data_IF_477098075862
#
_entry.id   IF_477098075862
#
_cell.length_a   1.000
_cell.length_b   1.000
_cell.length_c   1.000
_cell.angle_alpha   90.00
_cell.angle_beta   90.00
_cell.angle_gamma   90.00
#
_symmetry.space_group_name_H-M   'P 1'
#
loop_
_entity.id
_entity.type
_entity.pdbx_description
1 polymer ?
#
# COMPACT_ATOMS: atom_id res chain seq x y z
N UNK A 1 -15.04 -5.46 22.98
CA UNK A 1 -14.22 -6.75 21.67
C UNK A 1 -15.71 -7.23 21.63
N UNK A 2 -15.24 -7.66 19.81
CA UNK A 2 -16.55 -7.83 18.88
C UNK A 2 -15.50 -9.32 17.93
N UNK A 3 -16.03 -10.35 18.06
CA UNK A 3 -15.36 -11.55 17.43
C UNK A 3 -16.65 -12.28 16.92
N UNK A 4 -16.45 -12.59 15.61
CA UNK A 4 -17.40 -14.00 15.24
C UNK A 4 -16.83 -15.19 15.68
N UNK A 5 -15.28 -15.62 15.81
CA UNK A 5 -14.93 -16.60 16.24
C UNK A 5 -13.85 -16.35 17.06
N UNK A 6 -13.21 -16.80 18.65
CA UNK A 6 -12.25 -16.34 18.63
C UNK A 6 -11.31 -17.96 19.93
N UNK A 7 -10.23 -18.44 18.85
CA UNK A 7 -9.50 -19.39 19.39
C UNK A 7 -8.40 -18.97 19.85
N UNK A 8 -8.10 -19.81 21.24
CA UNK A 8 -7.18 -19.51 21.82
C UNK A 8 -6.45 -20.94 22.71
N UNK A 9 -7.06 -22.09 21.35
CA UNK A 9 -6.66 -23.33 22.25
C UNK A 9 -4.98 -23.96 21.29
N UNK A 10 -4.48 -24.80 22.06
CA UNK A 10 -3.75 -25.40 21.08
C UNK A 10 -3.98 -26.65 19.81
N UNK A 11 -3.25 -26.84 18.50
CA UNK A 11 -3.60 -27.84 18.07
C UNK A 11 -4.43 -27.54 16.47
N UNK A 12 -4.84 -27.80 15.55
CA UNK A 12 -5.55 -27.35 14.47
C UNK A 12 -6.89 -26.62 14.60
N UNK A 13 -6.87 -25.23 14.19
CA UNK A 13 -7.96 -24.50 14.96
C UNK A 13 -8.50 -23.87 13.70
N UNK A 14 -9.58 -23.41 13.86
CA UNK A 14 -10.34 -22.76 12.58
C UNK A 14 -11.61 -21.62 13.72
N UNK A 15 -11.40 -20.41 13.03
CA UNK A 15 -12.30 -19.03 13.24
C UNK A 15 -12.62 -18.82 11.58
N UNK A 16 -13.00 -19.77 10.75
CA UNK A 16 -13.36 -19.54 9.34
C UNK A 16 -14.67 -19.11 9.22
N UNK A 17 -15.17 -18.46 7.74
CA UNK A 17 -16.74 -18.67 7.81
C UNK A 17 -17.83 -17.83 8.69
N UNK A 18 -17.18 -16.72 9.54
CA UNK A 18 -18.08 -15.88 10.23
C UNK A 18 -18.19 -14.98 9.89
N UNK A 19 -19.29 -14.36 10.35
CA UNK A 19 -20.29 -12.74 9.80
C UNK A 19 -20.20 -11.95 11.11
N UNK A 20 -19.77 -11.04 11.39
CA UNK A 20 -19.69 -9.98 12.13
C UNK A 20 -20.42 -8.55 11.57
N UNK A 21 -21.57 -8.00 12.52
CA UNK A 21 -22.03 -7.12 11.74
C UNK A 21 -23.01 -6.14 12.61
N UNK A 22 -22.16 -4.67 12.76
CA UNK A 22 -22.70 -3.53 13.60
C UNK A 22 -23.08 -2.58 12.92
N UNK A 23 -23.86 -2.29 13.37
CA UNK A 23 -25.45 -1.07 12.99
C UNK A 23 -25.08 -0.02 13.98
N UNK A 24 -25.48 1.24 13.50
CA UNK A 24 -25.65 2.61 14.34
C UNK A 24 -26.97 3.22 13.86
N UNK A 25 -27.90 2.84 14.34
CA UNK A 25 -29.36 3.07 13.82
C UNK A 25 -29.20 4.99 14.08
N UNK A 26 -29.62 5.54 13.10
CA UNK A 26 -30.35 6.90 13.15
C UNK A 26 -31.26 7.07 14.38
N UNK A 27 -31.78 6.12 14.90
CA UNK A 27 -32.59 6.55 16.73
C UNK A 27 -32.45 6.03 17.60
N UNK A 28 -30.81 5.50 17.69
CA UNK A 28 -29.70 5.21 18.98
C UNK A 28 -29.57 6.90 19.67
N UNK A 29 -30.16 6.54 20.99
CA UNK A 29 -30.26 7.53 22.26
C UNK A 29 -28.92 8.03 22.34
N UNK A 30 -27.99 7.63 22.04
CA UNK A 30 -26.47 7.91 22.99
C UNK A 30 -25.66 8.27 21.57
N UNK A 31 -24.70 9.23 21.73
CA UNK A 31 -24.08 10.13 21.06
C UNK A 31 -23.03 9.76 20.80
N UNK A 32 -22.74 8.23 21.33
CA UNK A 32 -21.15 7.76 21.31
C UNK A 32 -21.31 6.69 21.36
N UNK A 33 -20.71 5.65 20.24
CA UNK A 33 -20.61 3.96 20.85
C UNK A 33 -19.48 4.12 20.97
N UNK A 34 -18.68 3.04 21.28
CA UNK A 34 -17.17 2.31 20.87
C UNK A 34 -17.49 0.38 20.94
N UNK A 35 -15.78 -0.22 20.96
CA UNK A 35 -15.61 -1.03 20.80
C UNK A 35 -14.21 -1.04 21.69
N UNK A 36 -13.87 -1.32 22.88
CA UNK A 36 -12.62 -1.03 23.75
C UNK A 36 -11.74 -1.27 23.58
N UNK A 37 -11.59 -2.72 22.11
CA UNK A 37 -10.89 -2.74 21.60
C UNK A 37 -11.09 -3.68 20.45
N UNK A 38 -11.25 -4.40 19.91
CA UNK A 38 -11.14 -4.89 18.43
C UNK A 38 -12.41 -5.62 17.45
N UNK A 39 -13.02 -4.84 16.44
CA UNK A 39 -13.72 -6.15 15.70
C UNK A 39 -12.99 -6.67 14.51
N UNK A 40 -13.55 -8.50 15.33
CA UNK A 40 -12.54 -9.16 14.03
C UNK A 40 -13.96 -10.31 13.71
N UNK A 41 -13.47 -10.69 12.47
CA UNK A 41 -14.64 -11.54 12.04
C UNK A 41 -14.19 -12.87 12.67
N UNK A 42 -12.79 -13.76 12.02
CA UNK A 42 -11.98 -14.61 13.15
C UNK A 42 -10.81 -14.24 13.53
N UNK A 43 -10.35 -15.04 14.94
CA UNK A 43 -9.48 -14.89 15.31
C UNK A 43 -8.50 -16.19 16.11
N UNK A 44 -7.36 -16.61 15.78
CA UNK A 44 -6.32 -17.36 16.19
C UNK A 44 -5.22 -16.38 16.89
N UNK A 45 -5.42 -16.40 18.49
CA UNK A 45 -4.46 -15.20 19.29
C UNK A 45 -3.24 -15.83 18.94
N UNK A 46 -2.20 -14.48 19.17
CA UNK A 46 -0.61 -14.47 18.81
C UNK A 46 0.45 -15.43 19.56
N UNK A 47 -0.33 -16.45 21.26
CA UNK A 47 0.20 -16.69 22.03
C UNK A 47 0.05 -18.25 21.83
N UNK A 48 -0.06 -18.80 21.34
CA UNK A 48 -0.84 -19.90 20.91
C UNK A 48 0.33 -21.18 20.43
N UNK A 49 0.03 -22.23 20.03
CA UNK A 49 1.00 -23.42 19.46
C UNK A 49 -0.37 -24.23 18.77
N UNK A 50 -1.50 -23.44 18.14
CA UNK A 50 -2.25 -23.57 17.52
C UNK A 50 -1.74 -22.85 16.00
N UNK A 51 -2.20 -24.03 15.29
CA UNK A 51 -2.28 -23.28 13.95
C UNK A 51 -3.52 -23.64 13.32
N UNK A 52 -3.94 -22.54 12.10
CA UNK A 52 -5.15 -22.56 12.03
C UNK A 52 -5.87 -21.84 10.49
N UNK A 53 -6.87 -21.93 10.54
CA UNK A 53 -7.57 -20.71 9.34
C UNK A 53 -8.54 -19.94 9.75
N UNK A 54 -8.41 -18.82 9.15
CA UNK A 54 -9.38 -17.17 9.58
C UNK A 54 -9.68 -16.78 8.05
N UNK A 55 -10.08 -17.72 7.52
CA UNK A 55 -10.86 -17.69 6.13
C UNK A 55 -12.26 -17.27 6.01
N UNK A 56 -12.43 -16.63 4.60
CA UNK A 56 -13.85 -16.27 4.56
C UNK A 56 -14.84 -15.68 5.62
N UNK A 57 -14.25 -14.90 6.66
CA UNK A 57 -14.75 -14.20 7.37
C UNK A 57 -15.67 -12.62 7.01
N UNK A 58 -16.28 -12.49 6.90
CA UNK A 58 -17.30 -11.37 6.81
C UNK A 58 -17.05 -9.95 7.88
N UNK A 59 -16.70 -8.92 8.25
CA UNK A 59 -17.29 -7.76 9.07
C UNK A 59 -17.69 -7.01 8.23
N UNK A 60 -18.74 -6.38 8.63
CA UNK A 60 -19.76 -5.20 8.22
C UNK A 60 -19.52 -3.94 9.84
N UNK A 61 -19.54 -2.94 9.49
CA UNK A 61 -19.56 -1.82 10.48
C UNK A 61 -20.19 -0.37 9.66
N UNK A 62 -21.13 -0.04 9.77
CA UNK A 62 -21.85 0.47 8.87
C UNK A 62 -22.87 1.40 10.04
N UNK A 63 -22.00 2.94 10.15
CA UNK A 63 -23.03 3.96 11.07
C UNK A 63 -24.16 4.92 9.85
N UNK A 64 -24.99 4.44 10.46
CA UNK A 64 -26.81 5.01 9.32
C UNK A 64 -27.19 6.51 10.27
N UNK A 65 -26.42 6.50 11.83
CA UNK A 65 -26.69 8.32 12.28
C UNK A 65 -25.56 9.11 11.34
N UNK A 66 -26.37 10.39 11.22
CA UNK A 66 -25.76 11.70 11.08
C UNK A 66 -25.11 12.00 12.58
N UNK A 67 -25.41 11.76 13.45
CA UNK A 67 -24.76 12.64 14.66
C UNK A 67 -23.87 11.86 15.68
N UNK A 68 -24.66 9.89 15.56
CA UNK A 68 -23.82 9.41 16.56
C UNK A 68 -22.38 8.89 16.04
N UNK A 69 -21.37 9.22 17.25
CA UNK A 69 -19.95 8.20 16.88
C UNK A 69 -19.55 6.70 17.24
N UNK A 70 -19.13 6.19 16.46
CA UNK A 70 -18.19 5.18 16.83
C UNK A 70 -16.88 4.62 16.75
N UNK A 71 -16.75 4.48 17.89
CA UNK A 71 -14.72 4.78 18.45
C UNK A 71 -14.75 2.86 18.47
N UNK A 72 -13.48 2.52 17.80
CA UNK A 72 -13.20 1.08 18.12
C UNK A 72 -11.39 1.44 18.06
N UNK A 73 -11.10 1.39 19.48
CA UNK A 73 -10.37 1.65 20.46
C UNK A 73 -8.48 0.79 19.61
N UNK A 74 -8.61 -0.30 19.31
CA UNK A 74 -8.06 -1.10 18.49
C UNK A 74 -8.01 -1.09 16.89
N UNK A 75 -8.50 -2.57 16.22
CA UNK A 75 -8.56 -2.90 15.00
C UNK A 75 -9.62 -3.45 14.85
N UNK A 76 -9.76 -3.58 13.02
CA UNK A 76 -11.13 -4.14 12.41
C UNK A 76 -10.00 -5.29 11.64
N UNK A 77 -10.58 -6.69 11.69
CA UNK A 77 -9.58 -7.64 10.59
C UNK A 77 -11.08 -8.60 10.20
N UNK A 78 -10.74 -8.93 9.19
CA UNK A 78 -11.51 -10.10 8.22
C UNK A 78 -11.29 -11.42 9.07
N UNK A 79 -9.89 -11.63 9.09
CA UNK A 79 -9.17 -12.69 9.64
C UNK A 79 -7.69 -12.38 10.61
N UNK A 80 -7.92 -12.60 11.34
CA UNK A 80 -6.50 -12.26 12.17
C UNK A 80 -5.85 -13.76 12.83
N UNK A 81 -4.60 -14.20 11.95
CA UNK A 81 -4.03 -15.33 12.90
C UNK A 81 -2.86 -15.01 13.17
N UNK A 82 -2.85 -15.08 14.86
CA UNK A 82 -1.48 -15.22 15.47
C UNK A 82 -0.16 -16.34 15.26
N UNK A 83 -1.52 -17.51 15.17
CA UNK A 83 -1.03 -19.10 15.78
C UNK A 83 -0.17 -19.77 14.93
N UNK A 84 0.91 -20.21 15.53
CA UNK A 84 2.11 -20.94 14.73
C UNK A 84 2.11 -22.12 14.92
N UNK A 85 1.50 -23.29 15.54
CA UNK A 85 1.72 -24.53 15.45
C UNK A 85 2.40 -24.81 16.84
N UNK A 86 2.49 -26.37 17.04
CA UNK A 86 3.06 -27.18 17.78
C UNK A 86 4.70 -27.27 17.69
N UNK A 87 5.97 -26.88 18.05
CA UNK A 87 6.63 -26.51 17.12
C UNK A 87 7.04 -25.11 16.31
N UNK A 88 6.68 -24.43 16.31
CA UNK A 88 6.81 -23.13 16.16
C UNK A 88 6.20 -22.77 14.06
N UNK A 89 5.77 -24.12 13.85
CA UNK A 89 5.90 -24.28 12.18
C UNK A 89 4.34 -24.43 12.28
N UNK A 90 3.96 -24.21 12.01
CA UNK A 90 2.35 -24.34 11.22
C UNK A 90 1.53 -24.10 10.21
N UNK A 91 0.86 -24.76 9.42
CA UNK A 91 0.09 -24.12 8.67
C UNK A 91 -0.95 -23.67 8.71
N UNK A 92 -1.35 -22.19 8.26
CA UNK A 92 -2.45 -21.74 8.20
C UNK A 92 -2.92 -21.00 7.38
N UNK A 93 -4.23 -19.93 7.91
CA UNK A 93 -4.68 -19.12 6.61
C UNK A 93 -5.12 -18.05 7.24
N UNK A 94 -5.13 -16.69 6.29
CA UNK A 94 -6.34 -15.79 6.31
C UNK A 94 -6.84 -15.05 4.84
N UNK A 95 -7.33 -15.76 3.98
CA UNK A 95 -7.94 -15.65 2.76
C UNK A 95 -9.01 -15.77 2.82
N UNK A 96 -9.41 -14.51 1.58
CA UNK A 96 -11.04 -14.38 1.30
C UNK A 96 -11.95 -13.61 2.29
N UNK A 97 -11.18 -12.94 2.72
CA UNK A 97 -12.12 -12.07 4.07
C UNK A 97 -12.86 -11.10 3.64
N UNK A 98 -13.83 -10.58 3.95
CA UNK A 98 -13.92 -9.13 3.50
C UNK A 98 -14.40 -8.06 4.56
N UNK A 99 -13.64 -6.96 4.66
CA UNK A 99 -14.31 -5.98 5.56
C UNK A 99 -14.94 -5.10 4.81
N UNK A 100 -15.90 -4.06 5.77
CA UNK A 100 -16.67 -3.10 5.17
C UNK A 100 -16.64 -2.30 6.30
N UNK A 101 -16.03 -0.69 6.14
CA UNK A 101 -16.55 0.08 7.22
C UNK A 101 -16.95 1.60 6.32
N UNK A 102 -18.35 1.65 6.85
CA UNK A 102 -18.87 2.64 6.39
C UNK A 102 -19.79 3.91 6.96
N UNK A 103 -19.58 4.71 6.54
CA UNK A 103 -20.82 6.03 7.29
C UNK A 103 -21.60 7.08 6.20
N UNK A 104 -22.64 6.50 5.78
CA UNK A 104 -23.14 6.85 4.52
C UNK A 104 -23.88 8.20 4.36
N UNK A 105 -24.72 8.14 5.61
CA UNK A 105 -24.77 9.88 6.36
C UNK A 105 -24.19 10.97 5.96
N UNK A 106 -22.72 10.80 6.20
CA UNK A 106 -21.87 11.50 5.82
C UNK A 106 -21.07 11.50 4.84
N UNK A 107 -21.60 11.81 3.17
CA UNK A 107 -20.55 11.84 2.17
C UNK A 107 -19.39 12.38 1.78
N UNK A 108 -19.02 13.44 2.95
CA UNK A 108 -18.32 14.61 2.56
C UNK A 108 -17.34 14.74 3.89
N UNK A 109 -16.88 13.63 4.62
CA UNK A 109 -15.77 13.75 5.51
C UNK A 109 -15.39 14.40 6.38
N UNK A 110 -15.89 15.89 6.34
CA UNK A 110 -15.77 16.84 7.48
C UNK A 110 -15.78 16.21 9.45
N UNK A 111 -16.93 15.08 9.03
CA UNK A 111 -16.68 14.51 10.22
C UNK A 111 -17.67 13.26 9.84
N UNK A 112 -16.08 12.03 10.02
CA UNK A 112 -15.98 10.48 9.89
C UNK A 112 -17.08 10.43 11.20
N UNK A 113 -17.65 10.09 11.12
CA UNK A 113 -18.36 9.18 12.46
C UNK A 113 -17.80 7.50 12.89
N UNK A 114 -17.09 7.22 12.35
CA UNK A 114 -16.11 5.81 12.60
C UNK A 114 -15.15 6.30 12.75
N UNK A 115 -14.38 6.21 13.93
CA UNK A 115 -13.02 6.04 13.61
C UNK A 115 -12.35 4.72 14.83
N UNK A 116 -11.30 4.15 14.07
CA UNK A 116 -10.16 2.81 13.92
C UNK A 116 -9.37 3.65 14.90
N UNK A 117 -8.84 3.28 16.05
CA UNK A 117 -8.07 3.82 17.07
C UNK A 117 -6.43 2.98 16.20
N UNK A 118 -6.56 2.17 15.92
CA UNK A 118 -5.34 1.15 15.20
C UNK A 118 -5.53 1.12 13.65
N UNK A 119 -6.10 -0.07 13.01
CA UNK A 119 -5.55 -0.60 11.67
C UNK A 119 -6.76 -1.38 11.41
N UNK A 120 -6.85 -1.64 9.90
CA UNK A 120 -7.78 -2.08 9.22
C UNK A 120 -7.16 -3.14 8.54
N UNK A 121 -7.59 -4.59 8.26
CA UNK A 121 -7.07 -5.64 8.08
C UNK A 121 -8.18 -6.68 7.17
N UNK A 122 -8.07 -6.84 5.64
CA UNK A 122 -8.90 -8.03 4.98
C UNK A 122 -8.23 -9.43 5.86
N UNK A 123 -6.95 -9.77 5.95
CA UNK A 123 -6.46 -10.80 6.72
C UNK A 123 -5.11 -10.33 7.34
N UNK A 124 -4.49 -11.35 7.99
CA UNK A 124 -3.49 -11.15 9.02
C UNK A 124 -2.82 -12.89 9.03
N UNK A 125 -1.60 -13.00 8.68
CA UNK A 125 -0.59 -14.04 9.61
C UNK A 125 0.27 -13.00 10.01
N UNK A 126 0.69 -13.93 11.72
CA UNK A 126 1.55 -13.26 11.50
C UNK A 126 2.32 -13.68 13.28
N UNK A 127 3.16 -13.78 13.93
CA UNK A 127 3.75 -14.01 15.45
C UNK A 127 4.29 -13.78 16.05
N UNK A 128 3.82 -12.82 17.30
CA UNK A 128 4.50 -12.19 18.48
C UNK A 128 5.61 -13.20 19.44
N UNK A 129 5.10 -14.49 18.92
CA UNK A 129 6.39 -15.31 19.90
C UNK A 129 7.50 -15.50 19.02
N UNK A 130 8.65 -15.25 19.58
CA UNK A 130 10.07 -14.87 19.58
C UNK A 130 10.33 -16.34 18.78
N UNK A 131 11.33 -16.58 17.54
CA UNK A 131 12.11 -17.73 16.67
C UNK A 131 10.35 -18.41 16.15
N UNK A 132 9.47 -17.98 16.22
CA UNK A 132 7.94 -19.00 15.49
C UNK A 132 7.94 -17.74 14.40
N UNK A 133 7.14 -18.70 13.49
CA UNK A 133 7.13 -18.06 11.76
C UNK A 133 5.63 -18.85 11.47
N UNK A 134 4.77 -18.09 11.28
CA UNK A 134 3.57 -19.33 11.03
C UNK A 134 3.95 -19.58 9.37
N UNK A 135 2.91 -20.19 8.50
CA UNK A 135 2.89 -20.79 7.09
C UNK A 135 1.32 -20.67 6.69
N UNK A 136 1.30 -19.63 5.33
CA UNK A 136 -0.12 -19.62 4.92
C UNK A 136 -0.10 -18.53 4.20
N UNK A 137 -1.18 -18.50 3.84
CA UNK A 137 -1.61 -17.08 3.07
C UNK A 137 -2.40 -16.02 3.06
N UNK A 138 -2.71 -15.23 2.62
CA UNK A 138 -3.12 -13.91 2.95
C UNK A 138 -4.11 -13.35 1.70
N UNK A 139 -4.43 -14.34 0.94
CA UNK A 139 -4.96 -13.83 -0.56
C UNK A 139 -6.16 -13.55 -0.70
N UNK A 140 -6.85 -12.92 -1.78
CA UNK A 140 -8.31 -12.29 -2.00
C UNK A 140 -9.13 -11.92 -0.91
N UNK A 141 -8.15 -11.02 -0.31
CA UNK A 141 -9.31 -10.15 1.38
C UNK A 141 -9.66 -8.83 0.47
N UNK A 142 -10.59 -8.45 0.79
CA UNK A 142 -11.29 -7.43 0.65
C UNK A 142 -11.33 -6.58 1.28
N UNK A 143 -11.04 -5.30 1.27
CA UNK A 143 -11.25 -4.42 2.65
C UNK A 143 -11.98 -2.90 1.41
N UNK A 144 -13.17 -2.65 2.06
CA UNK A 144 -13.82 -1.33 1.74
C UNK A 144 -13.91 -0.53 3.15
N UNK A 145 -13.04 0.73 2.64
CA UNK A 145 -13.51 1.74 4.30
C UNK A 145 -13.81 3.28 3.44
N UNK A 146 -14.83 3.73 4.20
CA UNK A 146 -15.45 5.06 3.43
C UNK A 146 -15.73 5.67 4.76
N UNK A 147 -15.55 6.69 4.82
CA UNK A 147 -15.68 8.10 5.75
C UNK A 147 -15.68 8.11 6.76
N UNK A 148 -14.38 7.46 6.89
CA UNK A 148 -13.80 6.98 8.37
C UNK A 148 -12.61 7.53 8.43
N UNK A 149 -12.00 7.46 9.76
CA UNK A 149 -10.67 8.02 10.00
C UNK A 149 -9.61 6.53 10.50
N UNK A 150 -9.03 6.26 10.12
CA UNK A 150 -7.80 4.93 10.55
C UNK A 150 -7.03 5.79 11.17
N UNK A 151 -5.69 5.45 11.81
CA UNK A 151 -4.84 5.69 12.85
C UNK A 151 -3.80 5.82 12.04
N UNK A 152 -3.17 4.19 11.86
CA UNK A 152 -1.97 3.48 11.96
C UNK A 152 -2.01 3.05 10.23
N UNK A 153 -2.47 1.97 9.75
CA UNK A 153 -2.07 1.37 8.59
C UNK A 153 -3.74 0.53 8.11
N UNK A 154 -3.96 0.58 6.73
CA UNK A 154 -4.60 -0.69 6.17
C UNK A 154 -4.33 -1.35 5.10
N UNK A 155 -4.57 -3.03 4.80
CA UNK A 155 -3.96 -3.39 4.24
C UNK A 155 -4.87 -4.79 3.67
N UNK A 156 -5.12 -4.87 2.48
CA UNK A 156 -5.77 -6.47 2.08
C UNK A 156 -5.52 -7.20 2.58
N UNK A 157 -4.30 -8.08 2.09
CA UNK A 157 -3.29 -9.27 2.99
C UNK A 157 -2.06 -8.84 3.70
N UNK A 158 -2.27 -9.01 4.78
CA UNK A 158 -0.48 -8.56 6.15
C UNK A 158 -0.19 -9.99 5.92
N UNK A 159 0.88 -10.67 5.73
CA UNK A 159 1.53 -12.19 5.80
C UNK A 159 2.98 -11.67 6.10
N UNK A 160 3.17 -11.62 7.86
CA UNK A 160 4.78 -11.83 8.17
C UNK A 160 4.87 -13.06 8.58
N UNK A 161 4.38 -14.39 7.76
CA UNK A 161 4.45 -15.53 8.23
C UNK A 161 6.30 -15.75 6.95
N UNK A 162 6.54 -17.00 7.59
CA UNK A 162 8.36 -17.69 6.94
C UNK A 162 7.80 -17.77 5.37
N UNK A 163 6.52 -17.94 5.17
CA UNK A 163 6.10 -18.89 3.57
C UNK A 163 4.72 -18.54 3.45
N UNK A 164 4.15 -17.77 2.35
CA UNK A 164 2.94 -17.64 1.91
C UNK A 164 3.00 -16.53 1.16
N UNK A 165 1.49 -16.72 0.19
CA UNK A 165 1.38 -15.26 -1.03
C UNK A 165 0.29 -13.81 -0.26
N UNK A 166 0.57 -12.87 -0.34
CA UNK A 166 -0.28 -11.83 -0.08
C UNK A 166 -0.86 -11.04 -1.48
N UNK A 167 -1.79 -11.97 -2.45
CA UNK A 167 -1.98 -12.06 -3.66
C UNK A 167 -3.39 -11.73 -3.87
N UNK A 168 -3.96 -10.85 -5.02
CA UNK A 168 -5.60 -10.62 -5.04
C UNK A 168 -6.32 -10.22 -4.71
N UNK A 169 -5.39 -9.19 -3.23
CA UNK A 169 -6.19 -8.45 -2.59
C UNK A 169 -6.68 -7.04 -2.91
N UNK A 170 -7.62 -6.36 -2.85
CA UNK A 170 -8.64 -5.57 -2.81
C UNK A 170 -8.73 -4.62 -1.58
N UNK A 171 -8.32 -3.26 -1.81
CA UNK A 171 -8.24 -2.31 -0.57
C UNK A 171 -8.94 -0.98 -1.50
N UNK A 172 -9.97 -0.64 -0.98
CA UNK A 172 -11.03 0.75 -1.48
C UNK A 172 -11.23 1.41 -0.47
N UNK A 173 -10.70 2.63 -0.44
CA UNK A 173 -10.69 3.68 0.06
C UNK A 173 -11.60 5.24 -0.45
N UNK A 174 -12.47 5.35 0.07
CA UNK A 174 -13.33 6.74 0.11
C UNK A 174 -13.57 7.71 1.00
N UNK A 175 -12.96 8.58 0.43
CA UNK A 175 -13.35 10.03 2.00
C UNK A 175 -13.02 9.13 3.14
N UNK A 176 -11.55 9.01 3.31
CA UNK A 176 -10.73 8.48 4.26
C UNK A 176 -9.65 8.91 4.30
N UNK A 177 -9.39 9.62 5.89
CA UNK A 177 -8.57 10.39 6.66
C UNK A 177 -7.32 9.20 6.93
N UNK A 178 -6.50 8.68 6.85
CA UNK A 178 -5.36 8.01 7.28
C UNK A 178 -4.21 8.61 8.57
N UNK A 179 -4.21 8.94 8.95
CA UNK A 179 -3.07 9.14 10.27
C UNK A 179 -3.05 10.95 9.51
N UNK A 180 -3.07 11.82 11.13
CA UNK A 180 -2.49 13.32 10.97
C UNK A 180 -1.54 13.64 12.16
N UNK A 181 -0.94 12.65 12.57
CA UNK A 181 0.29 12.59 13.73
C UNK A 181 1.69 13.44 12.57
N UNK A 182 2.53 13.60 13.64
CA UNK A 182 4.14 13.66 12.82
C UNK A 182 4.88 12.95 12.27
N UNK A 183 5.08 11.58 12.94
CA UNK A 183 5.93 10.44 12.57
C UNK A 183 5.09 9.36 11.33
N UNK A 184 5.75 8.95 10.52
CA UNK A 184 4.85 8.85 9.19
C UNK A 184 5.18 7.06 9.82
N UNK A 185 6.61 6.58 10.37
CA UNK A 185 6.85 5.72 10.65
C UNK A 185 6.27 4.17 11.18
N UNK A 186 5.56 2.95 10.51
CA UNK A 186 4.34 2.15 10.66
C UNK A 186 3.03 2.33 10.39
N UNK A 187 2.59 3.62 9.22
CA UNK A 187 1.25 4.40 8.68
C UNK A 187 1.72 3.57 7.27
N UNK A 188 0.44 3.11 6.85
CA UNK A 188 0.70 3.21 5.37
C UNK A 188 -0.65 2.23 4.89
N UNK A 189 -0.63 1.97 3.76
CA UNK A 189 -1.46 1.39 2.83
C UNK A 189 -1.48 0.63 1.80
N UNK A 190 -1.65 -0.99 1.85
CA UNK A 190 -1.27 -2.03 0.97
C UNK A 190 -2.53 -2.94 0.78
N UNK A 191 -2.08 -3.13 -0.59
CA UNK A 191 -3.15 -4.05 -1.18
C UNK A 191 -2.79 -5.32 -0.56
N UNK A 192 -1.34 -6.14 -0.93
CA UNK A 192 -0.83 -7.38 0.14
C UNK A 192 0.95 -6.98 0.72
N UNK A 193 1.13 -7.23 1.33
CA UNK A 193 2.26 -7.49 2.08
C UNK A 193 3.30 -8.46 2.21
N UNK A 194 3.80 -9.38 1.93
CA UNK A 194 5.02 -10.70 2.39
C UNK A 194 5.91 -9.84 3.36
N UNK A 195 6.10 -9.72 4.43
CA UNK A 195 7.04 -9.93 5.40
C UNK A 195 8.44 -10.04 5.39
N UNK A 196 9.46 -8.98 6.13
CA UNK A 196 10.56 -9.37 6.39
C UNK A 196 10.96 -11.06 6.66
N UNK A 197 11.53 -11.84 6.18
CA UNK A 197 12.04 -12.91 5.70
C UNK A 197 11.15 -13.96 5.78
N UNK A 198 10.11 -13.31 5.13
CA UNK A 198 8.98 -14.07 4.32
C UNK A 198 9.19 -14.59 3.06
N UNK A 199 8.68 -16.09 2.38
CA UNK A 199 9.19 -16.30 1.03
C UNK A 199 7.69 -16.28 0.74
N UNK A 200 7.33 -15.56 -0.83
CA UNK A 200 5.76 -15.56 -1.21
C UNK A 200 6.17 -14.84 -2.37
N UNK A 201 4.62 -14.49 -3.02
CA UNK A 201 4.58 -13.22 -4.27
C UNK A 201 3.42 -12.67 -3.48
N UNK A 202 3.86 -11.21 -3.96
CA UNK A 202 3.05 -10.17 -3.34
C UNK A 202 2.33 -9.74 -5.14
N UNK A 203 0.91 -10.40 -5.90
CA UNK A 203 0.71 -10.87 -6.63
C UNK A 203 -0.86 -9.81 -7.06
N UNK A 204 -0.92 -8.89 -8.12
CA UNK A 204 -2.36 -8.91 -9.04
C UNK A 204 -3.46 -8.06 -7.57
N UNK A 205 -2.72 -7.59 -6.59
CA UNK A 205 -2.92 -7.04 -5.86
C UNK A 205 -3.70 -5.55 -5.98
N UNK A 206 -4.84 -4.94 -5.32
CA UNK A 206 -5.35 -3.19 -5.87
C UNK A 206 -5.83 -2.53 -4.85
N UNK A 207 -5.10 -1.72 -5.03
CA UNK A 207 -5.63 0.05 -3.91
C UNK A 207 -6.21 0.98 -4.77
N UNK A 208 -7.44 1.48 -4.60
CA UNK A 208 -8.40 1.95 -4.99
C UNK A 208 -8.79 2.97 -3.87
N UNK A 209 -8.11 4.33 -4.27
CA UNK A 209 -8.08 5.62 -3.49
C UNK A 209 -9.22 6.76 -4.27
N UNK A 210 -10.11 7.34 -3.40
CA UNK A 210 -10.78 8.17 -3.98
C UNK A 210 -11.08 9.62 -2.80
N UNK A 211 -11.22 10.84 -3.43
CA UNK A 211 -11.19 11.94 -2.18
C UNK A 211 -10.77 11.96 -1.22
N UNK A 212 -9.85 11.47 -0.93
CA UNK A 212 -9.30 11.18 0.76
C UNK A 212 -7.85 11.77 1.28
N UNK A 213 -7.15 11.66 2.34
CA UNK A 213 -6.33 12.28 2.66
C UNK A 213 -5.67 11.39 3.56
N UNK A 214 -4.55 10.76 2.78
CA UNK A 214 -2.96 9.56 3.86
C UNK A 214 -2.06 9.88 4.10
N UNK A 215 -1.74 10.12 5.06
CA UNK A 215 -0.11 10.55 5.55
C UNK A 215 0.27 8.91 5.82
N UNK A 216 1.45 8.84 5.46
CA UNK A 216 2.39 7.30 5.80
C UNK A 216 3.17 7.11 4.88
N UNK A 217 4.61 6.52 5.60
CA UNK A 217 5.69 5.62 4.69
C UNK A 217 5.18 5.93 3.50
N UNK A 218 4.14 4.46 3.09
CA UNK A 218 3.62 4.63 1.74
C UNK A 218 2.37 3.99 1.51
N UNK A 219 2.02 3.85 -0.15
CA UNK A 219 0.72 3.41 -0.34
C UNK A 219 1.15 2.33 -1.47
N UNK A 220 0.68 0.98 -1.72
CA UNK A 220 1.41 0.86 -2.52
C UNK A 220 0.52 -0.91 -3.22
N UNK A 221 0.24 -1.05 -4.00
CA UNK A 221 -0.43 -2.17 -4.51
C UNK A 221 -0.24 -3.74 -3.95
N UNK A 222 1.34 -3.73 -4.07
CA UNK A 222 1.55 -4.84 -3.47
C UNK A 222 3.09 -4.56 -3.04
N UNK A 223 3.55 -5.00 -1.80
CA UNK A 223 4.83 -4.90 -1.53
C UNK A 223 5.47 -6.26 -0.64
N UNK A 224 6.78 -6.66 -1.05
CA UNK A 224 7.49 -7.83 -0.95
C UNK A 224 8.50 -7.35 0.42
N UNK A 225 9.12 -7.38 1.42
CA UNK A 225 10.39 -7.33 2.47
C UNK A 225 11.33 -8.69 2.51
N UNK A 226 10.60 -9.40 2.12
CA UNK A 226 11.51 -11.14 1.93
C UNK A 226 11.92 -11.81 0.53
N UNK A 227 11.81 -12.43 -0.02
CA UNK A 227 11.56 -12.95 -1.11
C UNK A 227 10.77 -13.56 -2.02
N UNK A 228 10.53 -13.04 -3.55
CA UNK A 228 9.54 -13.17 -4.15
C UNK A 228 9.47 -12.80 -5.34
N UNK A 229 7.86 -12.48 -5.79
CA UNK A 229 7.60 -11.52 -6.62
C UNK A 229 6.33 -10.55 -6.69
N UNK A 230 6.69 -9.24 -7.11
CA UNK A 230 5.45 -8.34 -6.81
C UNK A 230 5.12 -8.34 -8.07
N UNK A 231 4.47 -8.37 -8.95
CA UNK A 231 3.71 -8.81 -10.11
C UNK A 231 2.42 -8.19 -10.31
N UNK A 232 1.80 -7.24 -11.20
CA UNK A 232 0.94 -6.85 -12.08
C UNK A 232 -0.62 -6.25 -10.41
N UNK A 233 0.53 -5.39 -9.91
CA UNK A 233 0.15 -4.57 -8.83
C UNK A 233 -0.46 -3.17 -9.14
N UNK A 234 -1.80 -2.78 -8.66
CA UNK A 234 -2.37 -1.28 -9.30
C UNK A 234 -2.38 -0.60 -8.14
N UNK A 235 -2.06 0.78 -8.31
CA UNK A 235 -2.57 1.49 -7.14
C UNK A 235 -3.27 2.86 -7.99
N UNK A 236 -4.75 3.08 -7.77
CA UNK A 236 -5.19 3.84 -8.40
C UNK A 236 -6.12 5.08 -7.71
N UNK A 237 -5.20 6.76 -7.82
CA UNK A 237 -5.82 7.08 -7.01
C UNK A 237 -6.90 8.51 -7.64
N UNK A 238 -8.04 9.01 -7.24
CA UNK A 238 -8.67 9.98 -7.34
C UNK A 238 -8.90 11.32 -6.33
N UNK A 239 -8.47 12.33 -7.14
CA UNK A 239 -8.79 13.40 -6.18
C UNK A 239 -8.16 13.29 -4.82
N UNK A 240 -6.78 12.55 -4.75
CA UNK A 240 -6.62 11.63 -3.56
C UNK A 240 -5.25 12.75 -3.15
N UNK A 241 -5.06 13.04 -2.03
CA UNK A 241 -3.80 14.25 -1.38
C UNK A 241 -2.93 12.95 -0.41
N UNK A 242 -1.77 12.45 -0.70
CA UNK A 242 -0.88 11.40 -0.02
C UNK A 242 0.27 12.33 0.41
N UNK A 243 0.48 12.18 1.47
CA UNK A 243 1.66 12.80 2.23
C UNK A 243 2.38 11.69 2.71
N UNK A 244 3.70 11.00 1.67
CA UNK A 244 4.17 9.75 1.87
C UNK A 244 4.98 9.26 0.38
N UNK A 245 5.00 7.84 0.37
CA UNK A 245 5.50 7.60 -1.07
C UNK A 245 4.66 6.67 -1.77
N UNK A 246 3.86 7.05 -3.06
CA UNK A 246 3.59 6.11 -3.60
C UNK A 246 3.69 5.04 -4.83
N UNK A 247 3.61 3.67 -4.79
CA UNK A 247 3.78 3.14 -5.39
C UNK A 247 3.02 1.84 -6.14
N UNK A 248 2.81 1.43 -7.41
CA UNK A 248 2.52 -0.14 -7.94
C UNK A 248 2.85 -1.14 -7.41
N UNK A 249 4.18 -1.26 -6.76
CA UNK A 249 4.85 -2.85 -6.37
C UNK A 249 6.72 -2.17 -5.51
N UNK A 250 6.17 -2.47 -4.54
CA UNK A 250 7.56 -2.72 -3.68
C UNK A 250 8.26 -4.06 -3.22
N UNK A 251 9.02 -3.33 -3.55
CA UNK A 251 10.68 -4.17 -2.51
C UNK A 251 10.98 -3.55 -1.12
N UNK A 252 10.60 -3.82 -0.30
CA UNK A 252 11.00 -3.17 0.97
C UNK A 252 12.04 -3.43 1.64
N UNK A 253 12.68 -4.88 1.61
CA UNK A 253 13.55 -5.64 2.25
C UNK A 253 14.91 -5.39 2.03
N UNK A 254 15.94 -5.62 2.69
CA UNK A 254 17.60 -4.94 2.65
C UNK A 254 18.01 -6.42 2.06
N UNK A 255 17.06 -7.30 1.81
CA UNK A 255 18.53 -8.61 1.56
C UNK A 255 17.30 -9.73 0.55
N UNK A 256 16.30 -8.90 0.19
CA UNK A 256 15.35 -9.71 -0.89
C UNK A 256 15.97 -9.61 -2.58
N UNK A 257 15.89 -10.56 -3.74
CA UNK A 257 16.53 -10.25 -5.10
C UNK A 257 14.75 -10.26 -5.32
N UNK A 258 13.69 -9.49 -4.95
CA UNK A 258 12.53 -9.33 -5.75
C UNK A 258 12.21 -8.69 -7.09
N UNK A 259 11.68 -9.82 -8.08
CA UNK A 259 11.72 -9.24 -9.22
C UNK A 259 10.34 -8.22 -9.43
N UNK A 260 10.57 -7.11 -9.41
CA UNK A 260 9.36 -6.41 -9.79
C UNK A 260 9.01 -6.22 -11.27
N UNK A 261 7.38 -6.45 -11.81
CA UNK A 261 6.97 -6.32 -13.13
C UNK A 261 5.52 -5.65 -13.17
N UNK A 262 5.25 -5.44 -13.98
CA UNK A 262 3.99 -4.75 -14.41
C UNK A 262 3.34 -4.20 -13.20
N UNK A 263 3.69 -3.83 -12.63
CA UNK A 263 3.10 -3.22 -11.35
C UNK A 263 2.49 -1.50 -12.32
N UNK A 264 2.02 -0.53 -11.50
CA UNK A 264 1.51 0.47 -12.41
C UNK A 264 0.71 1.34 -11.19
N UNK A 265 1.13 2.20 -11.53
CA UNK A 265 -0.19 3.39 -10.82
C UNK A 265 -0.63 4.73 -11.77
N UNK A 266 -2.02 4.86 -10.91
CA UNK A 266 -2.95 5.47 -11.85
C UNK A 266 -3.31 6.90 -11.16
N UNK A 267 -2.73 7.78 -11.57
CA UNK A 267 -3.51 8.92 -10.55
C UNK A 267 -4.33 10.24 -11.67
N UNK A 268 -5.42 10.46 -11.09
CA UNK A 268 -6.32 11.26 -12.02
C UNK A 268 -7.10 12.52 -10.62
N UNK A 269 -6.22 13.69 -10.77
CA UNK A 269 -6.02 14.97 -9.61
C UNK A 269 -6.15 14.21 -8.42
N UNK A 270 -5.25 15.14 -7.35
CA UNK A 270 -4.71 15.32 -6.44
C UNK A 270 -3.22 15.55 -5.96
N UNK A 271 -2.82 15.31 -4.78
CA UNK A 271 -1.38 15.63 -5.09
C UNK A 271 -0.49 14.65 -3.96
N UNK A 272 1.06 14.54 -4.39
CA UNK A 272 1.63 13.92 -3.44
C UNK A 272 2.98 14.57 -3.30
N UNK A 273 3.00 14.77 -1.80
CA UNK A 273 3.43 15.93 -1.13
C UNK A 273 4.84 15.14 -0.19
N UNK A 274 5.77 15.94 0.15
CA UNK A 274 6.85 15.58 1.05
C UNK A 274 6.57 15.72 2.32
N UNK A 275 6.58 14.95 3.39
CA UNK A 275 6.80 14.75 4.84
C UNK A 275 7.36 15.88 5.54
N UNK A 276 7.35 16.98 6.14
CA UNK A 276 7.99 18.15 6.25
C UNK A 276 8.06 17.69 7.86
N UNK A 277 9.65 17.99 9.00
CA UNK A 277 9.10 17.28 10.45
C UNK A 277 10.11 16.64 10.71
N UNK A 278 10.87 15.44 9.95
CA UNK A 278 12.20 14.29 10.82
C UNK A 278 12.60 13.85 10.03
N UNK A 279 13.86 13.99 10.64
CA UNK A 279 15.10 13.61 9.87
C UNK A 279 15.45 11.99 9.61
N UNK A 280 14.37 11.08 9.49
CA UNK A 280 14.24 9.70 9.50
C UNK A 280 14.95 9.47 7.85
N UNK A 281 15.51 8.35 7.56
CA UNK A 281 15.80 7.91 5.84
C UNK A 281 14.49 7.56 5.24
N UNK A 282 13.58 6.89 6.38
CA UNK A 282 12.56 6.69 5.47
C UNK A 282 11.78 8.27 4.98
N UNK A 283 11.92 9.31 5.78
CA UNK A 283 10.70 10.32 4.93
C UNK A 283 11.98 11.01 3.80
N UNK A 284 12.73 10.80 3.67
CA UNK A 284 13.90 11.11 2.27
C UNK A 284 12.93 10.56 1.04
N UNK A 285 12.02 9.77 1.03
CA UNK A 285 11.45 9.11 -0.28
C UNK A 285 10.32 9.74 -0.03
N UNK A 286 9.50 10.30 0.35
CA UNK A 286 8.07 11.11 0.25
C UNK A 286 7.79 11.98 -0.46
N UNK A 287 6.48 12.41 -1.15
CA UNK A 287 6.53 13.59 -2.11
C UNK A 287 6.64 12.74 -3.50
N UNK A 288 7.21 11.32 -3.91
CA UNK A 288 7.21 10.32 -4.76
C UNK A 288 6.45 9.76 -5.38
N UNK A 289 6.11 9.30 -6.55
CA UNK A 289 5.47 8.35 -7.17
C UNK A 289 6.20 7.82 -8.35
N UNK A 290 5.85 6.03 -7.94
CA UNK A 290 7.09 5.08 -8.75
C UNK A 290 5.98 4.07 -9.41
N UNK A 291 6.57 3.80 -10.67
CA UNK A 291 5.96 2.34 -10.93
C UNK A 291 6.05 1.17 -10.14
N UNK A 292 7.35 1.07 -10.09
CA UNK A 292 7.94 -0.10 -9.17
C UNK A 292 9.33 0.69 -8.38
N UNK A 293 9.86 0.07 -7.08
CA UNK A 293 11.01 0.22 -6.76
C UNK A 293 11.99 -1.39 -5.90
N UNK A 294 13.09 -1.41 -6.10
CA UNK A 294 13.41 -2.63 -5.38
C UNK A 294 15.20 -1.22 -4.16
N UNK A 295 14.81 -2.14 -3.46
CA UNK A 295 16.09 -2.55 -2.26
C UNK A 295 17.27 -3.11 -2.57
N UNK A 296 16.67 -4.63 -3.12
CA UNK A 296 17.81 -5.46 -3.80
C UNK A 296 18.18 -5.45 -5.01
N UNK A 297 18.73 -6.68 -5.40
CA UNK A 297 19.42 -7.07 -6.61
C UNK A 297 18.08 -7.23 -7.81
N UNK A 298 17.24 -7.31 -7.56
CA UNK A 298 15.92 -7.76 -8.40
C UNK A 298 15.60 -6.61 -9.62
N UNK A 299 15.21 -6.99 -10.44
CA UNK A 299 14.94 -6.20 -11.57
C UNK A 299 13.68 -5.83 -11.69
N UNK A 300 13.26 -4.38 -12.20
CA UNK A 300 12.19 -3.92 -12.11
C UNK A 300 12.24 -3.77 -13.69
N UNK A 301 11.28 -3.97 -14.59
CA UNK A 301 10.69 -3.90 -15.86
C UNK A 301 8.94 -4.35 -16.12
N UNK A 302 8.58 -3.29 -17.10
CA UNK A 302 7.45 -3.16 -17.82
C UNK A 302 6.79 -2.68 -16.69
N UNK A 303 6.81 -1.71 -15.83
CA UNK A 303 5.85 -1.03 -14.52
C UNK A 303 5.76 0.26 -15.39
N UNK A 304 4.56 1.03 -14.83
CA UNK A 304 3.65 1.99 -15.23
C UNK A 304 3.13 3.34 -14.65
N UNK A 305 3.42 4.29 -15.25
CA UNK A 305 2.69 5.49 -14.48
C UNK A 305 2.55 6.37 -15.10
N UNK A 306 0.63 6.32 -14.67
CA UNK A 306 -0.25 7.34 -15.54
C UNK A 306 -0.85 8.50 -14.47
N UNK A 307 -0.35 9.72 -14.30
CA UNK A 307 -0.96 11.11 -14.35
C UNK A 307 -1.58 11.78 -14.54
N UNK A 308 -2.53 11.91 -14.33
CA UNK A 308 -3.54 13.44 -15.21
C UNK A 308 -3.62 14.55 -13.91
N UNK A 309 -3.44 15.77 -14.38
CA UNK A 309 -4.60 16.79 -13.19
C UNK A 309 -3.79 16.75 -11.38
N UNK A 310 -2.46 16.49 -11.64
CA UNK A 310 -1.83 15.87 -10.55
C UNK A 310 -0.65 17.20 -10.02
N UNK A 311 -0.48 17.25 -9.01
CA UNK A 311 0.88 18.38 -7.99
C UNK A 311 1.47 17.09 -7.45
N UNK A 312 2.65 16.91 -7.96
CA UNK A 312 3.85 15.94 -7.10
C UNK A 312 4.88 17.41 -6.63
N UNK A 313 5.74 17.04 -5.46
CA UNK A 313 6.38 17.47 -4.70
C UNK A 313 7.95 17.04 -5.26
N UNK A 314 8.01 15.49 -5.01
CA UNK A 314 9.45 15.28 -5.42
C UNK A 314 9.34 15.28 -7.01
N UNK A 315 9.56 13.43 -6.99
CA UNK A 315 9.58 12.59 -8.43
C UNK A 315 8.99 11.91 -9.41
N UNK A 316 8.75 11.54 -9.88
CA UNK A 316 8.36 10.69 -11.12
C UNK A 316 9.26 9.61 -11.09
N UNK A 317 9.03 8.25 -11.05
CA UNK A 317 9.82 6.84 -11.79
C UNK A 317 8.71 5.80 -12.29
N UNK A 318 8.90 5.61 -13.55
CA UNK A 318 8.88 4.40 -14.27
C UNK A 318 9.19 2.62 -13.66
N UNK A 319 10.66 2.99 -13.06
CA UNK A 319 11.21 1.96 -12.56
C UNK A 319 12.24 2.21 -11.51
N UNK A 320 12.57 1.61 -10.18
CA UNK A 320 13.87 2.28 -9.54
C UNK A 320 14.93 0.65 -9.03
N UNK A 321 15.84 0.95 -9.12
CA UNK A 321 16.93 -0.18 -8.48
C UNK A 321 18.13 1.03 -7.68
N UNK A 322 18.15 -0.14 -6.34
CA UNK A 322 18.64 0.51 -5.65
C UNK A 322 20.41 0.11 -5.33
N UNK A 323 20.43 -1.26 -6.08
CA UNK A 323 21.60 -2.19 -6.69
C UNK A 323 21.82 -2.75 -7.79
N UNK A 324 21.74 -4.10 -8.09
CA UNK A 324 22.54 -4.36 -9.13
C UNK A 324 21.29 -4.92 -9.99
N UNK A 325 19.96 -4.41 -9.98
CA UNK A 325 18.90 -4.52 -11.10
C UNK A 325 18.97 -4.15 -12.45
N UNK A 326 18.73 -4.99 -13.17
CA UNK A 326 17.37 -3.80 -14.90
C UNK A 326 16.72 -3.26 -14.15
N UNK A 327 16.47 -1.56 -14.76
CA UNK A 327 15.22 -0.85 -15.10
C UNK A 327 14.98 -0.75 -16.21
N UNK A 328 13.80 -1.61 -16.93
CA UNK A 328 14.06 -1.33 -18.53
C UNK A 328 12.43 -1.60 -18.68
N UNK A 329 12.34 -1.16 -19.67
CA UNK A 329 10.86 -1.01 -20.22
C UNK A 329 9.18 -0.54 -19.46
N UNK A 330 10.18 0.27 -18.35
CA UNK A 330 8.92 1.29 -18.15
C UNK A 330 8.57 2.19 -18.52
N UNK A 331 7.34 2.65 -18.30
CA UNK A 331 6.57 3.86 -19.34
C UNK A 331 6.15 4.93 -17.82
N UNK A 332 5.88 5.86 -18.10
CA UNK A 332 5.58 7.14 -17.97
C UNK A 332 5.00 7.81 -18.71
N UNK A 333 3.48 8.19 -18.03
CA UNK A 333 2.34 9.20 -18.69
C UNK A 333 2.25 10.64 -17.94
N UNK A 334 2.51 11.90 -18.17
CA UNK A 334 2.17 12.45 -17.64
C UNK A 334 1.46 13.40 -18.39
N UNK A 335 0.18 14.07 -17.92
CA UNK A 335 -0.83 15.00 -18.44
C UNK A 335 -1.47 16.23 -17.87
N UNK A 336 -1.32 17.45 -18.11
CA UNK A 336 -1.68 18.89 -17.13
C UNK A 336 -1.39 18.57 -15.81
N UNK A 337 -0.59 18.28 -15.91
CA UNK A 337 0.29 18.24 -14.20
C UNK A 337 1.20 19.05 -14.13
N UNK A 338 1.89 19.31 -12.28
CA UNK A 338 3.04 19.97 -11.80
C UNK A 338 4.13 18.60 -11.26
N UNK A 339 4.96 18.43 -11.55
CA UNK A 339 6.10 18.20 -10.40
C UNK A 339 7.25 18.76 -10.26
N UNK A 340 6.93 19.34 -8.92
CA UNK A 340 8.07 20.23 -8.44
C UNK A 340 8.99 19.95 -8.14
N UNK A 341 9.18 18.47 -7.58
CA UNK A 341 10.73 18.12 -7.18
C UNK A 341 12.05 18.36 -7.90
N UNK A 342 13.21 19.47 -7.46
CA UNK A 342 14.29 19.00 -8.17
C UNK A 342 15.24 18.39 -7.72
N UNK A 343 15.76 17.95 -8.47
CA UNK A 343 16.77 16.79 -8.03
C UNK A 343 17.82 16.96 -9.04
N UNK A 344 19.60 17.72 -8.61
CA UNK A 344 20.31 17.48 -9.34
C UNK A 344 21.06 16.61 -9.82
N UNK A 345 20.72 15.37 -9.07
CA UNK A 345 21.05 14.30 -9.20
C UNK A 345 20.43 13.27 -10.31
N UNK A 346 19.50 13.20 -10.82
CA UNK A 346 18.81 12.44 -12.03
C UNK A 346 17.75 12.26 -12.55
N UNK A 347 17.03 14.28 -12.36
CA UNK A 347 15.66 14.04 -12.86
C UNK A 347 14.95 14.14 -12.23
N UNK A 348 13.57 14.91 -12.02
CA UNK A 348 12.50 15.13 -11.74
C UNK A 348 11.29 13.81 -12.06
N UNK A 349 12.18 13.49 -13.29
CA UNK A 349 11.39 12.45 -13.77
C UNK A 349 12.00 11.81 -14.27
N UNK A 350 12.08 10.31 -14.54
CA UNK A 350 13.03 9.18 -14.92
C UNK A 350 12.36 7.75 -15.20
N UNK A 351 12.27 7.55 -16.83
CA UNK A 351 11.44 5.92 -17.17
C UNK A 351 12.42 4.73 -16.09
N UNK A 352 13.33 5.55 -16.41
CA UNK A 352 14.23 3.96 -15.26
C UNK A 352 15.28 4.38 -15.02
N UNK A 353 15.30 4.36 -13.26
CA UNK A 353 16.14 5.29 -12.38
C UNK A 353 17.28 3.89 -11.49
N UNK A 354 18.73 3.97 -12.02
CA UNK A 354 19.78 3.13 -10.99
C UNK A 354 20.22 4.31 -10.20
N UNK A 355 20.23 4.15 -8.72
CA UNK A 355 20.29 4.69 -7.67
C UNK A 355 22.39 4.52 -7.49
N UNK A 356 22.64 5.58 -7.03
CA UNK A 356 24.01 5.86 -6.87
C UNK A 356 25.12 4.41 -6.43
N UNK A 357 25.59 3.50 -7.09
CA UNK A 357 26.62 2.33 -6.62
C UNK A 357 26.40 1.31 -7.13
N UNK A 358 24.78 1.19 -7.93
CA UNK A 358 24.21 0.12 -8.91
C UNK A 358 24.46 -0.38 -9.80
N UNK A 359 24.54 -0.98 -10.30
CA UNK A 359 25.19 -1.74 -11.57
C UNK A 359 23.80 -2.71 -12.05
N UNK A 360 23.35 -2.24 -13.60
CA UNK A 360 22.01 -2.37 -14.62
C UNK A 360 22.05 -1.52 -15.37
N UNK A 361 21.35 -2.34 -16.38
CA UNK A 361 20.45 -1.23 -17.37
C UNK A 361 19.65 -0.93 -17.38
N UNK A 362 19.37 0.37 -17.83
CA UNK A 362 18.09 1.36 -17.72
C UNK A 362 17.86 1.44 -19.61
N UNK A 363 17.30 0.23 -20.44
CA UNK A 363 17.28 0.76 -21.56
C UNK A 363 15.73 0.70 -21.52
N UNK A 364 15.59 0.51 -23.11
CA UNK A 364 13.83 0.76 -23.31
C UNK A 364 12.75 1.30 -22.75
N UNK A 365 12.71 1.84 -21.97
CA UNK A 365 12.37 3.19 -20.98
C UNK A 365 11.14 4.15 -21.86
N UNK A 366 10.43 4.65 -21.75
CA UNK A 366 9.95 5.41 -22.35
C UNK A 366 8.69 6.95 -21.54
N UNK A 367 9.05 7.94 -21.68
CA UNK A 367 8.58 9.17 -20.80
C UNK A 367 7.72 9.68 -21.77
N UNK A 368 6.46 10.16 -22.22
CA UNK A 368 5.44 10.69 -22.53
C UNK A 368 5.45 11.86 -21.13
N UNK A 369 5.51 13.11 -21.57
CA UNK A 369 4.54 14.13 -21.19
C UNK A 369 4.19 15.56 -21.61
N UNK A 370 2.54 15.64 -21.68
CA UNK A 370 2.19 16.51 -22.07
C UNK A 370 1.25 17.68 -21.38
N UNK A 371 1.12 19.13 -21.92
CA UNK A 371 0.45 20.38 -20.81
C UNK A 371 1.34 20.31 -19.69
N UNK A 372 1.78 19.48 -19.18
CA UNK A 372 2.98 19.37 -17.90
C UNK A 372 3.72 20.76 -17.66
N UNK A 373 4.18 20.70 -16.18
CA UNK A 373 5.34 21.56 -15.52
C UNK A 373 5.78 20.73 -15.03
N UNK A 374 7.34 20.48 -15.09
CA UNK A 374 8.21 19.76 -14.56
C UNK A 374 9.34 20.66 -14.55
N UNK A 375 9.70 20.89 -13.29
CA UNK A 375 10.84 21.82 -12.31
C UNK A 375 12.36 20.29 -12.69
N UNK A 376 12.73 20.52 -13.69
CA UNK A 376 14.33 19.78 -13.58
C UNK A 376 14.49 18.88 -14.69
N UNK A 377 15.12 18.08 -14.76
CA UNK A 377 15.22 16.97 -16.04
C UNK A 377 14.77 15.85 -16.31
N UNK A 378 14.42 15.96 -17.42
CA UNK A 378 13.14 14.34 -17.77
C UNK A 378 14.23 13.75 -18.78
N UNK A 379 14.33 12.29 -18.18
CA UNK A 379 15.29 11.31 -18.44
C UNK A 379 14.38 10.31 -18.88
N UNK A 380 14.48 9.05 -20.24
CA UNK A 380 14.02 8.05 -20.19
C UNK A 380 14.38 6.88 -19.30
N UNK A 381 15.98 7.03 -19.51
CA UNK A 381 17.30 6.09 -18.62
C UNK A 381 18.11 6.65 -17.94
N UNK A 382 18.34 6.67 -16.34
CA UNK A 382 19.41 7.63 -15.53
C UNK A 382 20.02 6.44 -15.05
N UNK A 383 21.06 6.07 -15.60
CA UNK A 383 22.00 5.33 -14.25
C UNK A 383 23.40 6.47 -13.61
N UNK A 384 23.45 5.64 -12.28
CA UNK A 384 24.57 6.60 -11.63
C UNK A 384 26.11 5.17 -10.81
N UNK A 385 25.58 3.90 -11.88
CA UNK A 385 26.43 2.34 -11.61
C UNK A 385 27.63 3.22 -11.98
N UNK A 386 28.61 2.53 -11.06
CA UNK A 386 30.21 2.64 -10.96
C UNK A 386 30.61 2.03 -11.78
N UNK A 387 29.79 0.57 -12.45
CA UNK A 387 30.19 -0.56 -13.68
C UNK A 387 30.00 -0.15 -14.61
N UNK A 388 30.18 -1.52 -16.02
CA UNK A 388 29.40 -0.98 -17.13
C UNK A 388 28.04 -1.43 -16.89
N UNK A 389 27.15 -0.41 -18.00
CA UNK A 389 25.90 0.17 -17.84
C UNK A 389 25.81 0.48 -19.09
N UNK A 390 24.44 -0.19 -19.95
CA UNK A 390 23.39 0.44 -20.96
C UNK A 390 22.21 1.11 -20.45
N UNK A 391 21.77 2.52 -21.18
CA UNK A 391 21.21 3.52 -21.00
C UNK A 391 20.64 3.91 -22.34
N UNK A 392 20.35 2.70 -23.44
CA UNK A 392 20.32 2.49 -24.96
C UNK A 392 18.18 2.64 -25.22
N UNK A 393 18.14 3.00 -26.35
CA UNK A 393 16.49 2.37 -26.87
C UNK A 393 15.39 3.27 -25.94
N UNK A 394 15.74 4.21 -25.05
CA UNK A 394 14.82 5.03 -24.21
C UNK A 394 14.35 5.90 -24.88
N UNK A 395 12.87 6.43 -25.12
CA UNK A 395 12.26 7.71 -25.82
C UNK A 395 11.65 8.46 -24.74
N UNK A 396 12.16 10.37 -25.05
CA UNK A 396 11.32 10.95 -23.69
C UNK A 396 10.44 11.64 -25.43
N UNK A 397 9.03 11.93 -25.18
CA UNK A 397 8.47 12.71 -26.08
C UNK A 397 7.50 13.54 -25.07
N UNK A 398 7.57 14.82 -25.44
CA UNK A 398 7.07 16.40 -24.49
C UNK A 398 6.31 17.33 -25.80
N UNK A 399 5.02 17.12 -25.76
CA UNK A 399 3.78 17.82 -26.41
C UNK A 399 3.37 18.65 -25.62
N UNK A 400 3.31 19.91 -26.13
CA UNK A 400 2.46 21.00 -25.84
C UNK A 400 1.73 21.53 -26.56
N UNK A 401 0.38 22.01 -26.29
CA UNK A 401 -0.76 21.83 -27.18
C UNK A 401 -0.80 23.88 -26.97
N UNK A 402 -0.90 24.60 -28.30
CA UNK A 402 -0.63 25.74 -28.21
C UNK A 402 -1.94 26.78 -27.48
N UNK A 403 -2.92 25.82 -27.19
CA UNK A 403 -4.11 26.03 -26.68
C UNK A 403 -3.90 26.48 -24.95
N UNK A 404 -3.11 25.47 -24.87
CA UNK A 404 -2.58 25.91 -22.94
C UNK A 404 -2.41 27.04 -22.31
N UNK A 405 -2.96 27.31 -21.14
CA UNK A 405 -2.24 28.35 -20.87
C UNK A 405 -0.73 28.52 -19.65
N UNK A 406 -0.25 26.88 -19.45
CA UNK A 406 0.43 26.00 -18.57
C UNK A 406 1.66 25.80 -18.54
N UNK A 407 2.34 26.03 -19.68
CA UNK A 407 3.44 25.48 -20.10
C UNK A 407 4.31 26.73 -19.80
N UNK A 408 5.13 26.35 -19.19
CA UNK A 408 7.61 26.93 -18.62
C UNK A 408 7.73 25.98 -18.50
N UNK A 409 8.84 25.64 -18.96
CA UNK A 409 9.78 24.20 -18.31
C UNK A 409 11.16 25.37 -17.21
#
# INVERSE_FOLDING_TARGET
>A
NVGGGYNQAGGNLSASDNTVVVKILPTASEESFGAGGFIAGGIIGDKQKGAGFTNNNTVNIINFSSENSFEINSYVAGGYNGGVGEGGVGEGGASGNTVLIDTPSSPNGSNSLITVGGFVLGGYIGSELIGTTPKGNTNNNSVSVQNTRVATYIAGGYNLGSEGDASENKVYLKNVTLYDGDAIAGHFVVGGLVGEGGSGDATNNTVTVQDSSLKGKFLAGGVNQGSGLVDKNTTILTNTHVQGFVAGGLDWGERGDVTLTNNEVWMNGGSVSVVSGSAGPEESLTGRVVGARSMGAGDVRNNAVHLKNVTIEDGVRGGVSTSKGNVVQNVITIEDSEITGWSNQGGSVAGGYIEAGGNGNTNENSVFIKNSKVAGNIVAGFNQAIGSSDSCNNTVLFEVDSSSTNSSV
#
